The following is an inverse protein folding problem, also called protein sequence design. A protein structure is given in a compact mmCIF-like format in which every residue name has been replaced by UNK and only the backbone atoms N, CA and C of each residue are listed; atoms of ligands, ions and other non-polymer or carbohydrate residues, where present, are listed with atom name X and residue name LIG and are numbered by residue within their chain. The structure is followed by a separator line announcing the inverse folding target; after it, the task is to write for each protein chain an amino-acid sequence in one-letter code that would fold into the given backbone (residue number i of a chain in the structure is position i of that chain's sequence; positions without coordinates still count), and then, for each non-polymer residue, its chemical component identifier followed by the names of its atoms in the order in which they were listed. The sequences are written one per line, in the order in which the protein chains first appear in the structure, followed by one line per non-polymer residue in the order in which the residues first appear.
data_IF_789775603193
#
_entry.id   IF_789775603193
#
_cell.length_a   1.000
_cell.length_b   1.000
_cell.length_c   1.000
_cell.angle_alpha   90.00
_cell.angle_beta   90.00
_cell.angle_gamma   90.00
#
_symmetry.space_group_name_H-M   'P 1'
#
loop_
_entity.id
_entity.type
_entity.pdbx_description
1 polymer ?
#
# COMPACT_ATOMS: atom_id res chain seq x y z
N UNK A 1 -46.93 -27.40 -32.90
CA UNK A 1 -46.30 -26.34 -32.39
C UNK A 1 -45.84 -26.45 -30.88
N UNK A 2 -46.90 -26.87 -30.03
CA UNK A 2 -46.60 -26.61 -28.60
C UNK A 2 -45.20 -27.76 -28.27
N UNK A 3 -45.57 -29.33 -29.12
CA UNK A 3 -44.54 -30.27 -28.88
C UNK A 3 -43.28 -29.96 -29.29
N UNK A 4 -42.81 -29.01 -30.20
CA UNK A 4 -41.80 -29.00 -31.33
C UNK A 4 -41.21 -27.55 -29.89
N UNK A 5 -42.40 -26.73 -28.97
CA UNK A 5 -41.36 -25.77 -28.39
C UNK A 5 -41.56 -26.29 -26.90
N UNK A 6 -42.11 -27.49 -26.25
CA UNK A 6 -41.89 -28.39 -25.40
C UNK A 6 -40.23 -29.23 -25.46
N UNK A 7 -40.22 -29.81 -26.86
CA UNK A 7 -39.21 -30.44 -26.75
C UNK A 7 -37.57 -29.51 -27.09
N UNK A 8 -37.67 -28.16 -27.43
CA UNK A 8 -36.72 -26.82 -27.76
C UNK A 8 -36.49 -26.76 -25.81
N UNK A 9 -37.57 -26.66 -25.24
CA UNK A 9 -37.16 -26.60 -23.89
C UNK A 9 -36.75 -27.70 -23.16
N UNK A 10 -36.94 -28.77 -23.58
CA UNK A 10 -36.24 -30.02 -22.27
C UNK A 10 -34.85 -29.89 -23.53
N UNK A 11 -34.44 -30.31 -24.40
CA UNK A 11 -32.99 -30.01 -25.33
C UNK A 11 -32.04 -28.79 -24.40
N UNK A 12 -32.98 -27.81 -24.49
CA UNK A 12 -32.30 -26.57 -23.43
C UNK A 12 -31.96 -26.76 -22.05
N UNK A 13 -32.25 -27.95 -21.24
CA UNK A 13 -32.32 -28.45 -20.13
C UNK A 13 -31.25 -29.17 -19.85
N UNK A 14 -31.14 -29.72 -21.38
CA UNK A 14 -29.95 -31.20 -21.19
C UNK A 14 -28.72 -30.49 -21.59
N UNK A 15 -28.74 -29.59 -22.29
CA UNK A 15 -27.06 -28.56 -22.87
C UNK A 15 -26.83 -27.69 -21.76
N UNK A 16 -27.02 -26.96 -20.59
CA UNK A 16 -26.80 -26.46 -19.74
C UNK A 16 -26.26 -26.83 -18.31
N UNK A 17 -25.51 -27.44 -18.40
CA UNK A 17 -24.39 -28.20 -17.26
C UNK A 17 -23.55 -26.86 -16.83
N UNK A 18 -23.25 -26.14 -17.60
CA UNK A 18 -22.33 -25.26 -17.15
C UNK A 18 -23.34 -23.67 -16.79
N UNK A 19 -22.97 -23.31 -15.89
CA UNK A 19 -22.72 -21.55 -16.04
C UNK A 19 -24.24 -20.72 -15.05
N UNK A 20 -24.61 -21.44 -13.72
CA UNK A 20 -24.12 -20.16 -12.93
C UNK A 20 -25.49 -20.24 -11.55
N UNK A 21 -24.79 -20.36 -10.79
CA UNK A 21 -25.23 -20.23 -8.97
C UNK A 21 -26.21 -21.07 -8.36
N UNK A 22 -25.95 -21.99 -7.81
CA UNK A 22 -26.18 -22.55 -6.35
C UNK A 22 -27.04 -21.08 -5.63
N UNK A 23 -27.88 -21.01 -6.07
CA UNK A 23 -29.01 -21.14 -4.75
C UNK A 23 -30.46 -21.18 -4.81
N UNK A 24 -30.78 -22.08 -3.92
CA UNK A 24 -32.34 -21.95 -3.47
C UNK A 24 -33.26 -22.76 -4.20
N UNK A 25 -33.55 -23.63 -4.13
CA UNK A 25 -35.49 -24.10 -4.15
C UNK A 25 -35.58 -24.78 -5.90
N UNK A 26 -35.07 -25.71 -5.66
CA UNK A 26 -35.27 -26.91 -7.01
C UNK A 26 -36.91 -27.16 -8.00
N UNK A 27 -37.45 -26.26 -7.55
CA UNK A 27 -38.94 -25.80 -8.55
C UNK A 27 -38.89 -24.80 -9.43
N UNK A 28 -38.04 -23.58 -8.54
CA UNK A 28 -38.52 -22.55 -9.42
C UNK A 28 -37.29 -22.33 -11.04
N UNK A 29 -35.80 -23.34 -10.72
CA UNK A 29 -35.36 -23.37 -12.46
C UNK A 29 -36.31 -24.34 -13.09
N UNK A 30 -36.98 -25.66 -12.78
CA UNK A 30 -37.89 -26.28 -13.93
C UNK A 30 -38.84 -25.60 -14.41
N UNK A 31 -39.64 -24.25 -13.35
CA UNK A 31 -40.37 -23.97 -14.32
C UNK A 31 -39.96 -22.75 -15.40
N UNK A 32 -39.12 -22.18 -14.54
CA UNK A 32 -38.54 -21.42 -15.99
C UNK A 32 -38.03 -21.68 -17.06
N UNK A 33 -37.46 -22.96 -17.34
CA UNK A 33 -37.30 -23.23 -19.09
C UNK A 33 -38.89 -23.70 -19.21
N UNK A 34 -39.93 -24.33 -19.07
CA UNK A 34 -40.97 -24.94 -19.60
C UNK A 34 -41.39 -23.03 -19.58
N UNK A 35 -41.57 -22.07 -19.03
CA UNK A 35 -41.90 -21.05 -19.41
C UNK A 35 -41.25 -20.82 -20.84
N UNK A 36 -40.02 -20.60 -20.94
CA UNK A 36 -38.84 -20.41 -22.12
C UNK A 36 -39.29 -20.97 -23.03
N UNK A 37 -39.71 -22.41 -23.09
CA UNK A 37 -40.53 -23.80 -24.44
C UNK A 37 -41.73 -22.60 -24.72
N UNK A 38 -42.72 -22.48 -23.67
CA UNK A 38 -43.77 -21.85 -24.25
C UNK A 38 -43.61 -20.42 -24.95
N UNK A 39 -43.02 -19.49 -24.20
CA UNK A 39 -42.41 -18.15 -24.76
C UNK A 39 -41.94 -18.34 -26.75
N UNK A 40 -41.25 -19.59 -26.48
CA UNK A 40 -40.72 -19.90 -28.31
C UNK A 40 -41.34 -20.24 -28.95
N UNK A 41 -42.38 -21.06 -27.99
CA UNK A 41 -43.90 -21.43 -29.17
C UNK A 41 -44.66 -20.71 -29.71
N UNK A 42 -44.83 -19.79 -28.70
CA UNK A 42 -45.53 -18.14 -29.36
C UNK A 42 -44.79 -17.05 -30.08
N UNK A 43 -43.72 -16.99 -30.06
CA UNK A 43 -42.58 -16.41 -30.39
C UNK A 43 -42.55 -16.55 -31.84
N UNK A 44 -42.03 -17.89 -31.99
CA UNK A 44 -41.92 -18.41 -33.66
C UNK A 44 -43.04 -18.06 -34.69
N UNK A 45 -44.14 -18.67 -34.11
CA UNK A 45 -45.41 -18.30 -35.39
C UNK A 45 -45.59 -16.45 -34.73
N UNK A 46 -45.24 -16.18 -33.79
CA UNK A 46 -45.48 -14.39 -33.82
C UNK A 46 -44.70 -13.72 -35.32
N UNK A 47 -42.96 -14.41 -34.82
CA UNK A 47 -42.17 -13.70 -36.05
C UNK A 47 -42.50 -14.36 -37.68
N UNK A 48 -43.07 -15.45 -37.54
CA UNK A 48 -43.58 -16.05 -39.01
C UNK A 48 -44.52 -14.89 -39.70
N UNK A 49 -45.24 -14.64 -38.73
CA UNK A 49 -46.81 -14.12 -39.12
C UNK A 49 -45.98 -12.78 -39.23
N UNK A 50 -45.25 -12.13 -38.75
CA UNK A 50 -44.93 -10.61 -38.56
C UNK A 50 -44.06 -10.59 -40.36
N UNK A 51 -43.28 -11.59 -40.75
CA UNK A 51 -42.74 -11.23 -41.45
C UNK A 51 -43.25 -11.19 -43.03
N UNK A 52 -44.34 -12.58 -42.47
CA UNK A 52 -45.31 -12.97 -43.90
C UNK A 52 -46.36 -11.34 -43.93
N UNK A 53 -46.47 -10.51 -43.08
CA UNK A 53 -47.85 -9.66 -43.50
C UNK A 53 -46.31 -8.45 -44.10
N UNK A 54 -47.22 -8.53 -45.63
CA UNK A 54 -47.03 -7.35 -46.26
C UNK A 54 -47.50 -5.90 -45.54
N UNK A 55 -47.24 -5.32 -44.89
CA UNK A 55 -47.36 -3.85 -44.81
C UNK A 55 -48.47 -2.90 -45.36
N UNK A 56 -49.53 -3.63 -45.53
CA UNK A 56 -50.43 -3.69 -46.09
C UNK A 56 -51.90 -3.44 -44.85
N UNK A 57 -52.05 -2.45 -44.86
CA UNK A 57 -53.01 -1.35 -43.79
C UNK A 57 -54.43 -2.36 -43.88
N UNK A 58 -54.95 -3.53 -43.09
CA UNK A 58 -56.21 -3.64 -43.70
C UNK A 58 -56.44 -4.16 -41.84
N UNK A 59 -57.83 -3.77 -41.64
CA UNK A 59 -58.71 -3.29 -40.36
C UNK A 59 -58.82 -4.46 -39.64
N UNK A 60 -57.93 -5.55 -39.39
CA UNK A 60 -58.38 -6.69 -38.33
C UNK A 60 -57.05 -7.33 -37.48
N UNK A 61 -57.51 -7.00 -36.29
CA UNK A 61 -56.59 -8.02 -35.11
C UNK A 61 -55.70 -8.33 -34.98
N UNK A 62 -54.68 -7.98 -35.76
CA UNK A 62 -53.29 -8.85 -36.60
C UNK A 62 -52.06 -7.62 -35.72
N UNK A 63 -52.61 -6.61 -36.14
CA UNK A 63 -51.96 -4.80 -35.11
C UNK A 63 -51.30 -5.46 -33.68
N UNK A 64 -52.23 -6.39 -32.87
CA UNK A 64 -51.91 -6.47 -31.80
C UNK A 64 -50.56 -7.28 -31.34
N UNK A 65 -50.91 -8.50 -32.64
CA UNK A 65 -49.78 -9.61 -32.75
C UNK A 65 -48.51 -9.03 -33.23
N UNK A 66 -48.62 -8.09 -33.91
CA UNK A 66 -47.40 -7.11 -34.43
C UNK A 66 -46.90 -6.72 -33.22
N UNK A 67 -47.29 -5.91 -32.73
CA UNK A 67 -47.21 -5.01 -31.26
C UNK A 67 -46.68 -5.89 -30.35
N UNK A 68 -47.20 -6.95 -29.79
CA UNK A 68 -46.82 -7.79 -29.00
C UNK A 68 -45.47 -8.94 -29.72
N UNK A 69 -45.05 -8.51 -30.70
CA UNK A 69 -44.05 -9.44 -30.85
C UNK A 69 -42.93 -8.17 -31.06
N UNK A 70 -43.08 -7.00 -31.45
CA UNK A 70 -41.75 -5.76 -31.31
C UNK A 70 -41.27 -6.03 -29.66
N UNK A 71 -43.16 -5.62 -28.71
CA UNK A 71 -42.48 -5.36 -27.32
C UNK A 71 -41.71 -6.79 -26.50
N UNK A 72 -42.16 -8.11 -27.17
CA UNK A 72 -41.43 -8.70 -26.38
C UNK A 72 -39.80 -9.24 -27.23
N UNK A 73 -39.92 -8.92 -28.74
CA UNK A 73 -38.12 -8.68 -29.11
C UNK A 73 -37.33 -7.68 -28.00
N UNK A 74 -38.05 -6.88 -27.90
CA UNK A 74 -37.15 -5.30 -27.14
C UNK A 74 -37.03 -5.94 -25.87
N UNK A 75 -38.37 -6.90 -25.17
CA UNK A 75 -37.77 -6.87 -23.72
C UNK A 75 -36.59 -7.84 -23.61
N UNK A 76 -36.62 -9.07 -24.53
CA UNK A 76 -35.46 -10.43 -25.07
C UNK A 76 -34.00 -8.93 -25.09
N UNK A 77 -33.56 -8.58 -25.88
CA UNK A 77 -32.45 -7.66 -26.34
C UNK A 77 -32.34 -7.25 -25.04
N UNK A 78 -33.56 -6.48 -24.76
CA UNK A 78 -32.93 -5.63 -23.61
C UNK A 78 -31.90 -6.29 -22.45
N UNK A 79 -32.92 -7.17 -21.82
CA UNK A 79 -32.04 -8.13 -20.64
C UNK A 79 -31.02 -8.86 -21.22
N UNK A 80 -30.74 -9.12 -22.27
CA UNK A 80 -29.46 -9.69 -22.73
C UNK A 80 -28.19 -8.27 -23.06
N UNK A 81 -28.54 -6.99 -23.18
CA UNK A 81 -28.00 -6.24 -23.39
C UNK A 81 -27.33 -5.63 -22.18
N UNK A 82 -28.21 -5.79 -21.24
CA UNK A 82 -28.17 -5.28 -20.37
C UNK A 82 -27.20 -6.10 -19.05
N UNK A 83 -27.24 -7.18 -19.18
CA UNK A 83 -26.46 -8.65 -18.62
C UNK A 83 -25.25 -8.46 -19.52
N UNK A 84 -25.02 -8.67 -20.65
CA UNK A 84 -23.21 -8.48 -21.22
C UNK A 84 -22.64 -7.15 -21.37
N UNK A 85 -22.89 -5.72 -21.59
CA UNK A 85 -22.49 -5.10 -21.53
C UNK A 85 -22.52 -4.33 -20.26
N UNK A 86 -23.59 -4.14 -19.80
CA UNK A 86 -23.68 -3.82 -18.09
C UNK A 86 -22.23 -4.78 -17.11
N UNK A 87 -22.07 -5.84 -17.22
CA UNK A 87 -20.93 -6.57 -16.82
C UNK A 87 -19.71 -6.16 -17.44
N UNK A 88 -19.80 -6.29 -18.53
CA UNK A 88 -18.23 -5.73 -19.25
C UNK A 88 -17.96 -4.24 -18.96
N UNK A 89 -18.53 -3.53 -18.80
CA UNK A 89 -18.62 -2.24 -18.47
C UNK A 89 -18.20 -2.13 -16.79
N UNK A 90 -19.07 -2.81 -15.85
CA UNK A 90 -18.75 -2.83 -14.33
C UNK A 90 -17.48 -3.52 -14.09
N UNK A 91 -17.11 -4.65 -14.80
CA UNK A 91 -15.67 -5.46 -15.03
C UNK A 91 -14.30 -4.67 -15.64
N UNK A 92 -14.62 -3.56 -16.72
CA UNK A 92 -13.72 -2.99 -17.05
C UNK A 92 -13.32 -1.75 -16.32
N UNK A 93 -14.76 -1.17 -15.52
CA UNK A 93 -14.33 -0.39 -13.88
C UNK A 93 -13.47 -0.17 -13.23
N UNK A 94 -14.12 -1.92 -12.71
CA UNK A 94 -13.16 -2.27 -11.58
C UNK A 94 -11.88 -2.34 -11.89
N UNK A 95 -11.70 -3.38 -13.41
CA UNK A 95 -10.23 -3.06 -13.79
C UNK A 95 -9.52 -2.27 -13.98
N UNK A 96 -9.88 -0.79 -14.41
CA UNK A 96 -9.26 0.16 -14.65
C UNK A 96 -9.63 0.70 -12.80
N UNK A 97 -10.01 0.63 -11.87
CA UNK A 97 -9.58 1.06 -10.78
C UNK A 97 -8.59 0.38 -10.08
N UNK A 98 -8.89 -1.00 -10.37
CA UNK A 98 -7.48 -1.89 -9.60
C UNK A 98 -6.18 -1.23 -9.88
N UNK A 99 -5.99 -1.09 -11.35
CA UNK A 99 -5.21 -0.73 -12.42
C UNK A 99 -4.58 0.41 -11.98
N UNK A 100 -5.60 1.20 -11.62
CA UNK A 100 -4.70 2.97 -11.08
C UNK A 100 -4.71 2.41 -10.01
N UNK A 101 -5.42 1.98 -8.84
CA UNK A 101 -4.84 1.61 -6.97
C UNK A 101 -3.26 0.78 -7.19
N UNK A 102 -2.80 0.14 -8.15
CA UNK A 102 -1.65 -0.58 -8.29
C UNK A 102 -1.12 0.75 -9.17
N UNK A 103 -1.13 1.26 -9.86
CA UNK A 103 0.05 2.48 -10.17
C UNK A 103 0.45 3.47 -9.77
N UNK A 104 -1.03 3.91 -8.52
CA UNK A 104 -1.10 4.71 -7.29
C UNK A 104 -0.05 4.04 -6.12
N UNK A 105 -0.08 2.63 -6.35
CA UNK A 105 0.89 1.96 -4.95
C UNK A 105 2.78 2.28 -5.94
N UNK A 106 2.32 1.91 -6.85
CA UNK A 106 3.55 1.84 -7.58
C UNK A 106 4.44 3.23 -7.30
N UNK A 107 3.76 4.38 -7.97
CA UNK A 107 4.44 5.12 -7.62
C UNK A 107 4.43 5.73 -5.79
N UNK A 108 3.94 5.64 -5.21
CA UNK A 108 4.09 5.61 -3.76
C UNK A 108 5.44 4.58 -3.65
N UNK A 109 5.59 3.78 -4.07
CA UNK A 109 6.93 2.95 -3.70
C UNK A 109 8.32 3.24 -4.14
N UNK A 110 7.95 3.85 -5.51
CA UNK A 110 8.81 4.28 -6.79
C UNK A 110 9.45 5.50 -5.59
N UNK A 111 8.68 6.55 -5.17
CA UNK A 111 8.66 7.51 -4.58
C UNK A 111 9.34 7.56 -3.09
N UNK A 112 8.99 6.67 -3.12
CA UNK A 112 9.82 6.16 -1.61
C UNK A 112 10.76 5.51 -1.66
N UNK A 113 11.13 4.35 -2.44
CA UNK A 113 12.72 4.15 -3.21
C UNK A 113 13.69 4.98 -3.87
N UNK A 114 13.33 6.51 -4.37
CA UNK A 114 13.74 7.38 -4.76
C UNK A 114 14.18 8.36 -4.13
N UNK A 115 13.40 8.48 -3.02
CA UNK A 115 13.54 9.61 -2.30
C UNK A 115 14.69 8.43 -1.10
N UNK A 116 14.99 7.19 -0.84
CA UNK A 116 15.54 6.21 -0.10
C UNK A 116 16.99 6.45 -0.75
N UNK A 117 17.08 6.10 -2.21
CA UNK A 117 18.04 6.30 -2.89
C UNK A 117 18.77 7.44 -2.75
N UNK A 118 18.00 8.49 -3.13
CA UNK A 118 18.09 10.19 -2.98
C UNK A 118 19.41 10.22 -1.78
N UNK A 119 18.26 9.75 -0.97
CA UNK A 119 18.84 9.65 0.51
C UNK A 119 20.15 9.70 0.67
N UNK A 120 20.25 7.64 0.04
CA UNK A 120 21.28 6.99 0.39
C UNK A 120 22.80 7.52 -0.60
N UNK A 121 22.62 8.02 -2.04
CA UNK A 121 23.39 9.09 -2.31
C UNK A 121 23.97 10.31 -1.99
N UNK A 122 23.25 10.95 -1.09
CA UNK A 122 23.85 12.13 -0.05
C UNK A 122 24.04 11.40 0.79
N UNK A 123 23.80 10.60 1.51
CA UNK A 123 24.74 10.16 2.81
C UNK A 123 26.30 9.71 2.34
N UNK A 124 26.08 8.95 1.50
CA UNK A 124 27.60 8.58 0.39
C UNK A 124 28.47 9.87 0.30
N UNK A 125 27.78 10.44 -0.47
CA UNK A 125 28.53 11.90 -0.82
C UNK A 125 28.93 12.59 0.40
N UNK A 126 28.08 12.41 1.50
CA UNK A 126 28.54 13.74 2.58
C UNK A 126 29.80 12.38 3.56
N UNK A 127 29.64 10.60 3.62
CA UNK A 127 30.76 10.31 4.38
C UNK A 127 31.91 10.27 3.67
N UNK A 128 31.63 10.56 2.34
CA UNK A 128 33.37 10.99 1.75
C UNK A 128 33.71 12.17 1.78
N UNK A 129 32.91 13.78 1.93
CA UNK A 129 33.33 14.55 2.25
C UNK A 129 33.56 14.91 3.75
N UNK A 130 33.47 14.12 4.75
CA UNK A 130 33.18 14.14 6.08
C UNK A 130 35.01 13.39 6.38
N UNK A 131 35.16 12.51 5.64
CA UNK A 131 36.63 12.20 5.76
C UNK A 131 37.44 12.83 5.69
N UNK A 132 37.34 13.89 4.62
CA UNK A 132 38.38 14.83 3.99
C UNK A 132 38.58 16.25 4.57
N UNK A 133 37.62 16.77 5.34
CA UNK A 133 37.36 17.68 6.45
C UNK A 133 38.39 17.90 7.24
N UNK A 134 39.03 19.15 7.17
CA UNK A 134 40.83 19.16 8.05
C UNK A 134 40.12 19.98 9.77
N UNK A 135 40.46 18.91 10.55
CA UNK A 135 40.42 19.29 12.03
C UNK A 135 41.12 20.70 12.29
N UNK A 136 40.06 21.58 12.42
CA UNK A 136 40.23 23.12 12.99
C UNK A 136 40.00 23.13 14.59
N UNK A 137 40.77 23.57 15.25
CA UNK A 137 40.96 23.82 16.41
C UNK A 137 39.66 24.09 17.40
N UNK A 138 39.90 23.16 18.43
CA UNK A 138 38.83 22.49 19.09
C UNK A 138 37.71 23.06 20.56
N UNK A 139 38.71 23.52 21.07
CA UNK A 139 37.85 24.27 22.38
C UNK A 139 36.76 25.13 22.71
N UNK A 140 36.91 26.34 21.71
CA UNK A 140 35.84 27.74 22.20
C UNK A 140 35.11 27.28 21.46
N UNK A 141 34.95 26.62 19.71
CA UNK A 141 33.98 26.34 18.43
C UNK A 141 32.80 25.06 19.56
N UNK A 142 33.15 24.53 20.08
CA UNK A 142 32.55 23.23 20.79
C UNK A 142 31.31 24.19 21.41
N UNK A 143 31.69 24.65 22.34
CA UNK A 143 30.25 25.11 23.23
C UNK A 143 29.07 25.57 22.43
N UNK A 144 28.82 26.58 21.27
CA UNK A 144 28.11 27.17 20.41
C UNK A 144 27.72 26.38 19.62
N UNK A 145 28.37 25.34 18.76
CA UNK A 145 28.09 24.39 18.24
C UNK A 145 26.75 23.28 19.45
N UNK A 146 27.42 23.28 20.28
CA UNK A 146 26.51 22.34 21.14
C UNK A 146 25.67 23.08 21.69
N UNK A 147 25.19 24.28 21.95
CA UNK A 147 24.11 25.11 22.66
C UNK A 147 22.79 25.18 21.04
N UNK A 148 23.70 25.63 20.11
CA UNK A 148 23.06 25.02 18.78
C UNK A 148 22.05 24.09 18.07
N UNK A 149 23.08 22.89 19.04
CA UNK A 149 22.55 20.98 18.66
C UNK A 149 21.08 21.26 19.57
N UNK A 150 21.49 21.64 21.18
CA UNK A 150 20.25 21.46 22.34
C UNK A 150 19.56 22.40 21.70
N UNK A 151 19.42 23.56 21.17
CA UNK A 151 18.28 24.27 20.70
C UNK A 151 17.73 23.64 19.93
N UNK A 152 18.03 23.29 18.75
CA UNK A 152 17.42 22.34 17.46
C UNK A 152 16.75 21.70 17.86
N UNK A 153 17.25 20.63 18.96
CA UNK A 153 16.74 19.55 19.21
C UNK A 153 15.56 19.87 20.58
N UNK A 154 15.57 20.63 20.94
CA UNK A 154 14.78 21.39 21.92
C UNK A 154 13.45 22.00 21.43
N UNK A 155 13.63 22.26 20.07
CA UNK A 155 12.75 23.09 19.01
C UNK A 155 11.96 22.23 18.12
N UNK A 156 12.71 20.63 18.13
CA UNK A 156 12.06 19.57 17.47
C UNK A 156 10.68 19.44 16.92
N UNK A 157 10.16 19.24 18.12
CA UNK A 157 8.59 18.97 18.54
C UNK A 157 7.65 20.28 17.77
N UNK A 158 8.03 21.62 18.57
CA UNK A 158 7.03 22.45 17.59
C UNK A 158 7.73 22.67 16.41
N UNK A 159 8.93 22.50 15.91
CA UNK A 159 9.17 23.11 13.96
C UNK A 159 8.39 21.85 13.09
N UNK A 160 8.62 20.90 14.24
CA UNK A 160 7.73 19.54 13.05
C UNK A 160 6.32 19.46 13.01
N UNK A 161 5.58 20.11 14.01
CA UNK A 161 4.02 20.07 14.33
C UNK A 161 3.10 21.21 13.80
N UNK A 162 3.68 20.26 12.22
CA UNK A 162 2.89 21.18 10.53
C UNK A 162 2.02 20.22 10.31
N UNK A 163 0.43 20.30 9.93
CA UNK A 163 -0.81 19.70 9.65
C UNK A 163 -0.48 18.53 8.64
N UNK A 164 -0.45 18.68 7.08
CA UNK A 164 0.67 18.13 6.32
C UNK A 164 1.40 17.23 7.09
N UNK A 165 1.06 15.43 6.19
CA UNK A 165 1.44 14.32 6.60
C UNK A 165 3.52 14.06 6.10
N UNK A 166 2.99 15.07 4.52
CA UNK A 166 4.45 14.31 4.18
C UNK A 166 5.66 15.22 4.18
N UNK A 167 4.67 16.54 4.52
CA UNK A 167 5.82 17.97 4.98
C UNK A 167 6.37 17.84 7.30
N UNK A 168 5.61 17.16 7.53
CA UNK A 168 5.70 16.29 8.93
C UNK A 168 7.12 15.95 8.44
N UNK A 169 7.25 14.92 7.83
CA UNK A 169 7.87 13.63 7.66
C UNK A 169 9.25 13.96 7.03
N UNK A 170 9.04 15.05 6.05
CA UNK A 170 10.25 15.59 5.66
C UNK A 170 10.79 16.59 6.33
N UNK A 171 10.47 17.47 6.93
CA UNK A 171 11.01 18.21 8.07
C UNK A 171 11.77 17.47 9.62
N UNK A 172 11.43 16.52 9.61
CA UNK A 172 11.59 15.32 10.69
C UNK A 172 12.74 15.07 10.64
N UNK A 173 12.55 14.58 8.97
CA UNK A 173 14.50 14.03 8.30
C UNK A 173 14.98 14.96 7.96
N UNK A 174 15.04 16.39 7.75
CA UNK A 174 15.71 17.16 7.40
C UNK A 174 16.65 18.12 8.52
N UNK A 175 15.67 17.90 9.66
CA UNK A 175 16.02 18.62 11.23
C UNK A 175 16.89 17.56 11.74
N UNK A 176 16.87 15.99 11.67
CA UNK A 176 16.99 14.37 12.21
C UNK A 176 18.90 15.08 11.49
N UNK A 177 18.92 15.02 10.12
CA UNK A 177 20.05 14.60 9.77
C UNK A 177 20.58 16.19 9.67
N UNK A 178 20.59 17.36 9.60
CA UNK A 178 21.05 18.86 10.37
C UNK A 178 21.60 18.08 11.35
N UNK A 179 21.24 17.94 12.57
CA UNK A 179 21.42 18.01 13.95
C UNK A 179 22.85 16.67 13.88
N UNK A 180 22.22 15.19 13.21
CA UNK A 180 23.53 14.54 12.86
C UNK A 180 24.64 15.02 12.70
N UNK A 181 24.36 15.79 11.84
CA UNK A 181 25.62 16.60 10.73
C UNK A 181 26.79 17.26 11.54
N UNK A 182 25.86 18.68 12.69
CA UNK A 182 26.38 19.43 13.59
C UNK A 182 27.25 18.39 14.40
N UNK A 183 26.97 17.24 14.97
CA UNK A 183 27.49 15.94 15.85
C UNK A 183 28.61 15.83 14.76
N UNK A 184 28.92 15.01 14.12
CA UNK A 184 29.47 14.42 13.46
C UNK A 184 30.66 15.68 13.06
N UNK A 185 30.48 16.61 12.50
CA UNK A 185 31.60 17.60 11.90
C UNK A 185 32.15 18.52 12.70
N UNK A 186 31.33 18.26 14.68
CA UNK A 186 32.16 19.23 15.15
C UNK A 186 32.71 18.19 16.49
N UNK A 187 32.25 16.93 16.07
CA UNK A 187 33.03 15.94 17.01
C UNK A 187 32.00 15.77 18.30
N UNK A 188 31.15 16.44 18.59
CA UNK A 188 30.90 16.37 19.62
C UNK A 188 30.64 14.96 20.91
N UNK A 189 30.79 15.20 21.68
CA UNK A 189 31.35 13.99 22.97
C UNK A 189 29.67 13.80 23.05
N UNK A 190 29.67 12.16 22.51
CA UNK A 190 28.13 11.18 22.94
C UNK A 190 27.65 11.25 24.13
N UNK A 191 28.45 10.99 25.12
CA UNK A 191 28.77 10.71 26.48
C UNK A 191 27.78 11.89 27.20
N UNK A 192 28.06 13.53 26.59
CA UNK A 192 27.66 14.54 27.21
C UNK A 192 26.32 15.01 26.57
N UNK A 193 26.14 14.65 25.55
CA UNK A 193 24.87 14.81 24.72
C UNK A 193 23.34 13.76 25.21
N UNK A 194 23.83 12.79 25.21
CA UNK A 194 22.87 11.46 26.38
C UNK A 194 22.17 11.91 27.78
N UNK A 195 23.07 13.15 28.31
CA UNK A 195 22.32 13.71 29.51
C UNK A 195 21.06 14.30 29.29
N UNK A 196 21.26 15.43 27.90
CA UNK A 196 19.99 16.11 27.18
C UNK A 196 19.20 15.15 26.56
N UNK A 197 18.36 14.17 27.01
CA UNK A 197 17.20 13.05 26.70
C UNK A 197 15.78 13.82 26.30
N UNK A 198 16.44 14.66 25.56
CA UNK A 198 14.98 15.12 25.13
C UNK A 198 14.90 14.18 23.42
N UNK A 199 13.40 14.18 22.52
CA UNK A 199 13.41 13.43 21.36
C UNK A 199 13.93 14.08 20.36
N UNK A 200 13.86 15.39 20.08
CA UNK A 200 14.96 15.34 19.18
C UNK A 200 16.69 15.40 18.96
N UNK A 201 17.26 15.03 20.78
CA UNK A 201 18.29 14.21 20.71
C UNK A 201 18.81 12.76 20.75
N UNK A 202 17.48 12.74 20.51
CA UNK A 202 17.40 11.17 20.46
C UNK A 202 17.59 10.79 19.17
N UNK A 203 16.52 11.71 18.16
CA UNK A 203 16.73 11.42 16.71
C UNK A 203 18.21 12.26 15.99
N UNK A 204 18.75 13.14 16.71
CA UNK A 204 20.25 13.53 16.36
C UNK A 204 20.94 12.11 16.72
N UNK A 205 20.95 11.58 17.42
CA UNK A 205 21.99 10.27 18.00
C UNK A 205 21.67 9.29 16.98
N UNK A 206 20.51 9.07 16.68
CA UNK A 206 20.22 8.05 15.73
C UNK A 206 20.86 8.73 13.98
N UNK A 207 20.61 9.81 14.03
CA UNK A 207 21.08 10.15 12.71
C UNK A 207 23.04 10.01 12.37
N UNK A 208 23.20 10.13 13.81
CA UNK A 208 24.95 10.69 14.13
C UNK A 208 25.09 9.01 13.64
N UNK A 209 24.46 8.34 14.11
CA UNK A 209 25.07 6.71 13.90
C UNK A 209 24.89 5.99 11.88
N UNK A 210 23.74 6.70 11.40
CA UNK A 210 23.43 6.72 10.49
C UNK A 210 24.96 7.46 9.38
N UNK A 211 24.90 8.32 9.40
CA UNK A 211 26.49 9.47 8.96
C UNK A 211 27.59 8.52 9.55
N UNK A 212 27.88 8.36 10.48
CA UNK A 212 29.27 7.61 11.14
C UNK A 212 29.17 6.28 11.72
N UNK A 213 28.76 5.62 10.73
CA UNK A 213 28.70 3.93 11.24
C UNK A 213 29.93 3.29 11.99
N UNK A 214 29.75 2.98 13.39
CA UNK A 214 30.99 2.58 14.07
C UNK A 214 30.40 1.86 15.29
N UNK A 215 31.21 1.02 15.92
CA UNK A 215 31.07 -0.17 16.84
C UNK A 215 30.17 0.60 18.73
N UNK A 216 30.37 1.50 18.76
CA UNK A 216 30.25 2.35 19.78
C UNK A 216 28.55 2.27 19.46
N UNK A 217 28.46 2.96 18.11
CA UNK A 217 27.22 3.17 17.69
C UNK A 217 26.15 2.09 18.21
N UNK A 218 26.45 0.62 18.14
CA UNK A 218 25.41 -0.48 19.02
C UNK A 218 24.80 0.01 20.29
N UNK A 219 25.78 0.37 21.32
CA UNK A 219 25.80 0.76 22.33
C UNK A 219 24.86 1.83 22.73
N UNK A 220 25.23 3.15 21.69
CA UNK A 220 24.27 4.24 21.72
C UNK A 220 23.01 4.33 21.29
N UNK A 221 23.02 2.87 20.45
CA UNK A 221 21.24 2.75 19.93
C UNK A 221 20.68 2.08 20.76
N UNK A 222 21.34 1.08 22.66
CA UNK A 222 20.52 0.11 22.93
C UNK A 222 20.10 1.48 24.03
N UNK A 223 20.74 2.66 24.38
CA UNK A 223 20.72 3.27 25.28
C UNK A 223 19.47 4.25 24.70
N UNK A 224 19.57 5.23 23.70
CA UNK A 224 18.31 5.89 23.17
C UNK A 224 17.26 5.14 22.85
N UNK A 225 17.05 3.86 22.42
CA UNK A 225 15.93 2.85 21.90
C UNK A 225 14.98 2.97 23.21
N UNK A 226 15.65 3.06 24.40
CA UNK A 226 14.65 3.09 25.52
C UNK A 226 13.80 4.24 26.16
N UNK A 227 14.19 5.52 25.64
CA UNK A 227 13.93 6.54 25.65
C UNK A 227 12.96 7.27 24.68
N UNK A 228 13.04 6.36 23.41
CA UNK A 228 12.25 6.85 22.19
C UNK A 228 10.38 6.60 22.41
N UNK A 229 10.10 7.85 22.31
CA UNK A 229 8.57 7.76 22.40
C UNK A 229 7.56 7.95 21.48
N UNK A 230 8.37 8.82 20.35
CA UNK A 230 7.61 8.83 19.23
C UNK A 230 7.64 7.68 17.84
N UNK A 231 7.03 7.51 16.99
CA UNK A 231 6.97 6.69 16.11
C UNK A 231 8.12 7.02 14.76
N UNK A 232 8.31 8.47 14.86
CA UNK A 232 9.37 8.56 13.70
C UNK A 232 10.98 8.47 14.22
N UNK A 233 10.70 8.87 15.70
CA UNK A 233 11.99 8.35 16.03
C UNK A 233 12.67 7.19 16.06
N UNK A 234 11.28 5.99 16.47
CA UNK A 234 11.73 4.94 16.24
C UNK A 234 11.90 4.27 15.07
N UNK A 235 11.79 4.65 14.00
CA UNK A 235 11.54 4.30 12.58
C UNK A 235 12.98 4.64 12.24
N UNK A 236 13.32 6.20 12.76
CA UNK A 236 14.86 6.41 12.58
C UNK A 236 16.08 5.55 13.39
N UNK A 237 15.41 5.23 14.84
CA UNK A 237 16.20 4.10 15.32
C UNK A 237 16.69 2.37 14.61
N UNK A 238 15.60 1.98 13.70
CA UNK A 238 15.73 0.94 12.99
C UNK A 238 16.22 1.14 11.90
N UNK A 239 16.32 2.06 11.26
CA UNK A 239 17.29 2.20 10.41
C UNK A 239 18.75 2.82 10.31
N UNK A 240 19.01 2.93 11.35
CA UNK A 240 20.49 3.06 12.47
C UNK A 240 20.88 1.64 12.73
N UNK A 241 20.01 0.75 13.11
CA UNK A 241 20.09 -0.56 13.38
C UNK A 241 20.75 -1.42 11.74
N UNK A 242 20.22 -1.36 10.67
CA UNK A 242 20.08 -1.92 9.41
C UNK A 242 21.31 -1.36 9.36
N UNK A 243 21.44 0.10 9.29
CA UNK A 243 22.86 0.46 8.48
C UNK A 243 23.90 -0.21 9.45
N UNK A 244 23.60 -0.18 10.95
CA UNK A 244 24.91 -1.31 11.38
C UNK A 244 25.06 -2.61 11.18
N UNK A 245 24.13 -3.51 10.95
CA UNK A 245 24.20 -4.60 10.43
C UNK A 245 24.69 -4.50 9.28
N UNK A 246 24.48 -3.38 7.59
CA UNK A 246 25.11 -3.82 6.44
C UNK A 246 26.38 -2.90 6.57
N UNK A 247 27.25 -2.67 7.83
CA UNK A 247 28.71 -2.07 8.05
C UNK A 247 28.87 -3.17 8.44
N UNK A 248 28.63 -4.81 9.25
CA UNK A 248 29.05 -5.75 10.04
C UNK A 248 29.16 -5.23 11.26
N UNK A 249 28.92 -4.01 11.98
CA UNK A 249 29.00 -3.78 13.41
C UNK A 249 27.99 -4.74 14.19
N UNK A 250 27.08 -5.38 13.47
CA UNK A 250 26.22 -5.95 14.77
C UNK A 250 26.57 -7.47 13.77
N UNK A 251 27.06 -8.52 14.87
CA UNK A 251 27.11 -9.74 14.57
C UNK A 251 26.38 -10.56 15.17
N UNK A 252 26.56 -12.05 15.05
CA UNK A 252 25.44 -13.57 15.85
C UNK A 252 25.19 -12.80 17.42
N UNK A 253 26.59 -12.63 17.90
CA UNK A 253 26.26 -12.02 19.72
C UNK A 253 25.26 -11.20 20.10
N UNK A 254 25.19 -10.11 19.11
CA UNK A 254 24.42 -8.70 19.25
C UNK A 254 22.83 -9.40 18.81
N UNK A 255 22.87 -10.31 17.84
CA UNK A 255 21.59 -10.11 16.84
C UNK A 255 19.97 -10.44 18.01
N UNK A 256 20.51 -11.16 18.63
CA UNK A 256 19.59 -11.81 20.26
C UNK A 256 18.87 -10.39 20.69
N UNK A 257 19.64 -9.25 21.03
CA UNK A 257 19.95 -8.51 22.19
C UNK A 257 19.10 -7.27 21.46
N UNK A 258 19.42 -7.15 19.74
CA UNK A 258 18.64 -6.12 18.50
C UNK A 258 17.12 -6.36 19.03
N UNK A 259 16.94 -7.79 18.56
CA UNK A 259 15.73 -8.41 18.38
C UNK A 259 14.86 -7.89 19.46
N UNK A 260 15.34 -8.36 20.71
CA UNK A 260 14.03 -8.07 22.03
C UNK A 260 14.07 -6.40 22.19
N UNK A 261 15.32 -5.06 21.06
CA UNK A 261 14.89 -3.71 21.59
C UNK A 261 13.82 -3.73 20.09
N UNK A 262 13.88 -4.11 19.21
CA UNK A 262 13.16 -3.85 18.00
C UNK A 262 11.47 -4.29 18.45
N UNK A 263 11.34 -5.20 18.92
CA UNK A 263 10.37 -6.15 19.13
C UNK A 263 9.64 -5.16 20.32
N UNK A 264 10.15 -4.69 21.29
CA UNK A 264 9.29 -3.64 22.33
C UNK A 264 9.09 -2.70 21.39
N UNK A 265 9.37 -2.01 19.96
CA UNK A 265 8.92 -1.29 19.59
C UNK A 265 7.69 -1.26 18.76
N UNK A 266 7.14 -3.05 19.02
CA UNK A 266 5.50 -3.26 17.60
C UNK A 266 4.38 -2.93 18.92
N UNK A 267 5.20 -2.49 20.26
CA UNK A 267 3.56 -1.63 21.35
C UNK A 267 3.45 -0.54 20.53
N UNK A 268 2.49 0.09 20.37
CA UNK A 268 1.63 1.21 19.88
C UNK A 268 2.77 1.59 18.60
N UNK A 269 2.74 0.36 17.57
CA UNK A 269 2.98 0.73 15.85
C UNK A 269 2.58 0.81 14.88
N UNK A 270 2.69 2.20 14.21
CA UNK A 270 1.53 2.31 13.02
C UNK A 270 1.98 1.18 12.15
N UNK A 271 1.18 0.74 10.84
CA UNK A 271 1.61 0.18 9.91
C UNK A 271 2.92 0.41 9.06
N UNK A 272 3.44 1.36 9.43
CA UNK A 272 4.16 1.66 8.22
C UNK A 272 5.80 1.70 9.34
N UNK A 273 5.67 1.49 10.84
CA UNK A 273 6.77 0.82 11.72
C UNK A 273 6.34 -0.49 11.80
N UNK A 274 5.48 -0.99 12.09
CA UNK A 274 5.55 -2.66 11.60
C UNK A 274 5.84 -3.27 10.40
N UNK A 275 5.86 -2.36 9.09
CA UNK A 275 6.70 -2.94 8.54
C UNK A 275 8.28 -2.81 8.40
N UNK A 276 8.49 -1.66 8.97
CA UNK A 276 9.90 -1.71 9.23
C UNK A 276 10.33 -2.39 10.46
N UNK A 277 9.85 -2.67 10.98
CA UNK A 277 10.30 -3.78 12.10
C UNK A 277 10.46 -5.36 11.09
N UNK A 278 9.53 -5.76 10.37
CA UNK A 278 9.98 -6.97 9.94
C UNK A 278 10.86 -6.86 8.73
N UNK A 279 11.01 -6.07 7.87
CA UNK A 279 12.06 -5.43 6.97
C UNK A 279 13.21 -6.02 7.85
N UNK A 280 13.84 -4.92 9.00
CA UNK A 280 14.90 -5.42 9.92
C UNK A 280 15.21 -6.60 10.73
N UNK A 281 14.35 -6.92 10.81
CA UNK A 281 13.76 -8.62 11.24
C UNK A 281 14.90 -9.34 10.20
N UNK A 282 14.15 -9.40 9.20
CA UNK A 282 14.42 -9.91 7.56
C UNK A 282 16.11 -9.89 8.01
N UNK A 283 16.56 -8.53 7.67
CA UNK A 283 17.99 -8.52 7.60
C UNK A 283 18.82 -9.08 8.56
N UNK A 284 18.19 -8.71 9.93
CA UNK A 284 19.06 -9.48 11.00
C UNK A 284 19.15 -11.09 11.08
N UNK A 285 17.90 -11.61 10.56
CA UNK A 285 17.94 -12.97 10.12
C UNK A 285 19.18 -13.64 9.06
N UNK A 286 19.61 -13.07 8.50
CA UNK A 286 20.89 -13.35 7.33
C UNK A 286 22.15 -13.07 8.65
N UNK A 287 22.30 -12.62 9.42
CA UNK A 287 23.32 -12.78 10.44
C UNK A 287 23.38 -13.51 11.28
N UNK A 288 22.36 -13.79 11.75
CA UNK A 288 22.31 -15.26 12.91
C UNK A 288 20.54 -15.51 13.62
N UNK A 289 20.79 -16.62 14.19
CA UNK A 289 19.03 -16.96 14.07
C UNK A 289 18.95 -15.61 15.39
N UNK A 290 17.25 -16.04 15.18
CA UNK A 290 16.79 -14.84 15.73
C UNK A 290 15.92 -15.12 17.61
N UNK A 291 15.86 -16.36 17.86
CA UNK A 291 15.73 -17.16 18.93
C UNK A 291 17.26 -16.92 20.12
#
# INVERSE_FOLDING_TARGET
MICSGGFGGYLNYLHNFDTLDKDSGDKIGRFKYILLGIGAAFLVPAFLKMISSNLSISDDNNDYLIFAGFCLIAAIFSRRFINTIGEKILEAAKNAEKSAQESKRKIENTQFELSTAKERIEDVKLAVDLKNAPKVNIERADNSHKEKLIELANSYVTKTSVPDYAERLRLKAELGRKMGEIIVRNNLSTEELLNHSSEGMILALSYLVQLKPSEKGLDLLKIISKSASQLYTKYSILVSFDTLARNSYINKTHVKEVVNIITAFQQNADNSLLRKIQDTLTILSLIGPLE
#
